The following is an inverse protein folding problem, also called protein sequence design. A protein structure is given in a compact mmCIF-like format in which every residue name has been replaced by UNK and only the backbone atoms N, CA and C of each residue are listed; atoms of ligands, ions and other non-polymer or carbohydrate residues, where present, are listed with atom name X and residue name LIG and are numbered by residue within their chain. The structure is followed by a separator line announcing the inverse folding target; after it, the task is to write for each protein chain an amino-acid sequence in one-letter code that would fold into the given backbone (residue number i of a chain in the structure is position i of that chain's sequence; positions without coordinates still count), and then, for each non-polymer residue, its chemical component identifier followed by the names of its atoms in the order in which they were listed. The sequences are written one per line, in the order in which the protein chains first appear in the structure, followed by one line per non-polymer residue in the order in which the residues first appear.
data_IF_239348847774
#
_entry.id   IF_239348847774
#
_cell.length_a   1.000
_cell.length_b   1.000
_cell.length_c   1.000
_cell.angle_alpha   90.00
_cell.angle_beta   90.00
_cell.angle_gamma   90.00
#
_symmetry.space_group_name_H-M   'P 1'
#
loop_
_entity.id
_entity.type
_entity.pdbx_description
1 polymer ?
#
# COMPACT_ATOMS: atom_id res chain seq x y z
N UNK A 1 -8.43 16.46 26.00
CA UNK A 1 -8.53 14.83 25.49
C UNK A 1 -9.86 13.85 24.40
N UNK A 2 -10.53 14.43 24.63
CA UNK A 2 -11.66 13.22 23.17
C UNK A 2 -11.30 13.63 22.17
N UNK A 3 -10.91 14.95 21.54
CA UNK A 3 -10.92 14.98 19.92
C UNK A 3 -9.47 14.35 19.73
N UNK A 4 -8.19 14.12 20.94
CA UNK A 4 -7.16 13.12 20.38
C UNK A 4 -7.52 11.82 20.36
N UNK A 5 -8.25 11.41 21.33
CA UNK A 5 -8.30 10.23 21.33
C UNK A 5 -9.15 9.65 20.45
N UNK A 6 -10.24 10.61 19.59
CA UNK A 6 -10.92 10.36 18.73
C UNK A 6 -9.93 10.35 17.08
N UNK A 7 -9.20 11.17 17.03
CA UNK A 7 -7.92 10.96 16.19
C UNK A 7 -6.94 10.16 15.77
N UNK A 8 -6.60 9.47 17.08
CA UNK A 8 -5.52 8.49 17.41
C UNK A 8 -6.13 7.12 17.09
N UNK A 9 -7.88 6.93 17.42
CA UNK A 9 -8.44 5.95 16.97
C UNK A 9 -8.57 5.72 15.76
N UNK A 10 -9.21 6.81 15.46
CA UNK A 10 -9.07 7.08 13.45
C UNK A 10 -7.93 6.57 13.00
N UNK A 11 -6.66 7.30 13.34
CA UNK A 11 -5.57 6.96 12.41
C UNK A 11 -5.00 5.27 12.53
N UNK A 12 -4.84 4.54 13.61
CA UNK A 12 -4.96 3.21 13.90
C UNK A 12 -5.55 2.59 13.44
N UNK A 13 -6.73 2.50 13.31
CA UNK A 13 -8.00 1.79 12.94
C UNK A 13 -8.56 2.08 11.37
N UNK A 14 -7.92 2.68 10.68
CA UNK A 14 -8.10 3.20 9.29
C UNK A 14 -8.32 1.71 8.59
N UNK A 15 -9.41 1.65 7.74
CA UNK A 15 -9.67 0.87 6.85
C UNK A 15 -8.62 0.73 5.82
N UNK A 16 -7.91 -0.49 5.43
CA UNK A 16 -7.48 -0.92 4.61
C UNK A 16 -7.77 -2.11 3.79
N UNK A 17 -7.05 -2.72 2.60
CA UNK A 17 -7.15 -3.47 2.16
C UNK A 17 -6.39 -4.76 2.36
N UNK A 18 -7.00 -6.00 2.12
CA UNK A 18 -6.02 -7.10 2.37
C UNK A 18 -5.17 -7.01 1.99
N UNK A 19 -4.81 -6.68 0.35
CA UNK A 19 -3.65 -6.89 -0.44
C UNK A 19 -2.51 -5.70 0.43
N UNK A 20 -2.79 -5.11 0.81
CA UNK A 20 -1.76 -4.12 1.48
C UNK A 20 -0.81 -5.26 2.53
N UNK A 21 -1.46 -5.55 3.60
CA UNK A 21 -0.22 -6.85 4.18
C UNK A 21 0.05 -7.58 3.34
N UNK A 22 -0.70 -7.98 2.43
CA UNK A 22 -0.27 -9.55 1.61
C UNK A 22 1.44 -8.78 0.84
N UNK A 23 1.29 -7.34 0.50
CA UNK A 23 2.38 -6.72 -0.63
C UNK A 23 3.70 -7.43 0.64
N UNK A 24 3.52 -6.57 1.91
CA UNK A 24 4.24 -6.10 2.91
C UNK A 24 4.84 -7.76 3.15
N UNK A 25 3.76 -8.71 3.50
CA UNK A 25 4.48 -10.06 3.42
C UNK A 25 5.01 -10.94 2.54
N UNK A 26 4.48 -10.16 1.37
CA UNK A 26 5.69 -11.22 -0.34
C UNK A 26 6.88 -10.53 -0.41
N UNK A 27 7.25 -8.78 0.35
CA UNK A 27 8.40 -8.31 -0.06
C UNK A 27 9.33 -8.95 0.77
N UNK A 28 8.82 -8.41 1.84
CA UNK A 28 9.88 -8.51 3.46
C UNK A 28 10.47 -10.16 3.62
N UNK A 29 9.09 -11.39 3.03
CA UNK A 29 9.67 -12.99 2.93
C UNK A 29 10.91 -12.57 1.66
N UNK A 30 10.50 -12.24 0.40
CA UNK A 30 11.78 -12.19 -0.64
C UNK A 30 12.96 -12.00 -0.18
N UNK A 31 12.94 -10.53 0.18
CA UNK A 31 13.82 -9.84 0.78
C UNK A 31 14.89 -10.70 1.96
N UNK A 32 13.95 -11.38 3.14
CA UNK A 32 14.69 -12.46 4.08
C UNK A 32 15.45 -13.84 3.11
N UNK A 33 14.64 -14.29 1.95
CA UNK A 33 14.99 -14.98 1.43
C UNK A 33 16.31 -15.09 0.72
N UNK A 34 16.14 -13.97 0.07
CA UNK A 34 17.53 -13.80 -0.63
C UNK A 34 18.50 -13.48 0.24
N UNK A 35 18.21 -12.97 1.35
CA UNK A 35 19.30 -12.78 1.84
C UNK A 35 19.90 -14.18 2.81
N UNK A 36 19.23 -15.15 3.21
CA UNK A 36 19.25 -16.48 3.69
C UNK A 36 20.16 -17.12 2.58
N UNK A 37 19.65 -17.18 1.51
CA UNK A 37 20.25 -18.07 0.30
C UNK A 37 21.13 -17.21 0.11
N UNK A 38 21.62 -15.85 -0.10
CA UNK A 38 22.86 -15.12 -0.57
C UNK A 38 24.02 -15.51 0.32
N UNK A 39 23.80 -15.56 1.42
CA UNK A 39 25.01 -16.13 2.97
C UNK A 39 24.52 -17.03 3.62
N UNK A 40 24.26 -17.93 2.76
CA UNK A 40 23.98 -19.42 3.49
C UNK A 40 25.57 -19.71 3.99
N UNK A 41 25.94 -20.40 3.02
CA UNK A 41 27.32 -20.80 3.19
C UNK A 41 28.51 -19.95 4.46
N UNK A 42 28.28 -17.96 4.37
CA UNK A 42 28.40 -17.52 5.34
C UNK A 42 28.42 -17.66 7.17
N UNK A 43 26.80 -17.64 6.78
CA UNK A 43 26.30 -18.30 8.24
C UNK A 43 26.65 -19.40 8.85
N UNK A 44 26.62 -20.56 7.91
CA UNK A 44 27.69 -21.71 8.20
C UNK A 44 28.98 -21.78 8.75
N UNK A 45 29.66 -20.94 7.90
CA UNK A 45 31.18 -20.64 8.73
C UNK A 45 31.23 -19.65 9.81
N UNK A 46 30.38 -18.86 10.03
CA UNK A 46 29.87 -18.33 11.86
C UNK A 46 30.49 -19.30 12.36
N UNK A 47 29.24 -19.70 12.52
CA UNK A 47 28.88 -20.73 13.62
C UNK A 47 29.73 -21.94 13.97
N UNK A 48 31.00 -22.18 13.30
CA UNK A 48 31.67 -23.16 13.35
C UNK A 48 33.01 -22.46 14.48
N UNK A 49 32.93 -21.26 14.59
CA UNK A 49 33.80 -20.91 15.45
C UNK A 49 33.11 -20.77 16.92
N UNK A 50 33.45 -21.67 17.62
CA UNK A 50 32.33 -22.36 18.94
C UNK A 50 33.03 -21.26 20.26
N UNK A 51 34.64 -20.88 20.31
CA UNK A 51 34.88 -19.98 20.95
C UNK A 51 34.56 -18.42 21.33
N UNK A 52 33.94 -18.15 20.09
CA UNK A 52 33.70 -16.81 20.02
C UNK A 52 32.05 -16.68 19.66
N UNK A 53 31.46 -17.26 20.62
CA UNK A 53 30.01 -17.43 20.92
C UNK A 53 29.90 -16.66 22.07
N UNK A 54 29.10 -15.03 22.14
CA UNK A 54 28.50 -14.63 23.27
C UNK A 54 27.01 -14.50 22.88
N UNK A 55 26.12 -15.02 23.88
CA UNK A 55 24.64 -15.14 23.70
C UNK A 55 24.15 -13.63 24.00
N UNK A 56 22.73 -13.03 23.16
CA UNK A 56 22.79 -11.90 23.31
C UNK A 56 20.91 -11.93 23.27
N UNK A 57 20.18 -10.84 23.66
CA UNK A 57 19.36 -11.18 23.62
C UNK A 57 18.39 -11.64 23.83
N UNK A 58 17.21 -12.60 23.53
CA UNK A 58 16.18 -13.91 23.93
C UNK A 58 17.12 -15.25 24.35
N UNK A 59 18.23 -14.94 23.84
CA UNK A 59 19.34 -16.01 23.48
C UNK A 59 20.24 -15.96 25.21
N UNK A 60 20.00 -15.04 25.67
CA UNK A 60 21.44 -14.73 27.06
C UNK A 60 21.66 -15.61 27.87
N UNK A 61 20.24 -16.73 27.32
CA UNK A 61 20.54 -18.22 28.61
C UNK A 61 21.23 -19.09 28.48
N UNK A 62 21.68 -18.74 27.12
CA UNK A 62 22.53 -20.16 26.51
C UNK A 62 23.80 -20.48 26.79
N UNK A 63 24.49 -20.94 27.77
CA UNK A 63 25.73 -21.25 27.84
C UNK A 63 26.56 -21.79 26.59
N UNK A 64 26.26 -22.65 25.86
CA UNK A 64 26.67 -23.46 24.66
C UNK A 64 26.01 -22.84 23.68
N UNK A 65 26.88 -23.34 22.00
CA UNK A 65 26.24 -22.86 20.87
C UNK A 65 25.79 -24.39 21.01
N UNK A 66 24.89 -24.20 19.43
CA UNK A 66 24.81 -25.29 19.28
C UNK A 66 25.49 -26.20 18.18
N UNK A 67 25.32 -27.83 18.22
CA UNK A 67 25.91 -27.85 17.64
C UNK A 67 25.82 -27.40 15.57
N UNK A 68 26.91 -27.50 14.91
CA UNK A 68 26.82 -27.08 13.59
C UNK A 68 25.97 -27.92 12.49
N UNK A 69 25.90 -28.68 12.70
CA UNK A 69 25.04 -29.83 11.71
C UNK A 69 23.18 -29.26 12.28
N UNK A 70 23.41 -28.94 13.26
CA UNK A 70 22.05 -28.59 13.79
C UNK A 70 21.74 -27.46 13.45
N UNK A 71 22.59 -26.68 13.82
CA UNK A 71 22.52 -25.20 12.96
C UNK A 71 21.94 -25.01 11.73
N UNK A 72 22.59 -25.86 10.65
CA UNK A 72 22.23 -26.17 9.19
C UNK A 72 20.93 -26.53 8.84
N UNK A 73 20.29 -27.73 9.63
CA UNK A 73 19.00 -28.55 9.30
C UNK A 73 18.11 -26.96 9.94
N UNK A 74 18.37 -26.30 10.67
CA UNK A 74 17.49 -25.25 11.42
C UNK A 74 17.64 -24.28 10.01
N UNK A 75 19.09 -24.11 9.51
CA UNK A 75 18.82 -22.91 8.34
C UNK A 75 17.90 -23.48 7.38
N UNK A 76 17.62 -24.54 6.59
CA UNK A 76 16.98 -25.49 5.95
C UNK A 76 15.78 -25.43 6.35
N UNK A 77 15.21 -25.36 7.42
CA UNK A 77 14.24 -25.19 8.02
C UNK A 77 13.63 -23.93 7.65
N UNK A 78 14.07 -23.22 7.91
CA UNK A 78 13.62 -21.30 7.79
C UNK A 78 13.36 -21.17 6.76
N UNK A 79 14.57 -21.55 5.98
CA UNK A 79 14.63 -21.45 4.39
C UNK A 79 12.74 -21.81 3.68
N UNK A 80 12.91 -23.30 4.18
CA UNK A 80 11.32 -23.73 3.94
C UNK A 80 10.27 -23.05 4.11
N UNK A 81 10.22 -22.52 5.60
CA UNK A 81 9.23 -21.72 6.14
C UNK A 81 9.44 -20.47 5.41
N UNK A 82 10.02 -19.68 5.08
CA UNK A 82 9.89 -18.71 4.51
C UNK A 82 9.54 -18.69 3.15
N UNK A 83 9.77 -20.00 2.28
CA UNK A 83 8.85 -20.07 0.94
C UNK A 83 7.67 -20.19 1.45
N UNK A 84 7.25 -21.16 2.50
CA UNK A 84 5.79 -21.20 2.67
C UNK A 84 5.21 -19.95 3.39
N UNK A 85 5.99 -19.33 3.86
CA UNK A 85 5.58 -17.96 4.39
C UNK A 85 4.86 -16.51 3.11
N UNK A 86 6.00 -16.98 2.07
CA UNK A 86 5.46 -15.83 0.82
C UNK A 86 4.68 -16.83 -0.18
N UNK A 87 4.82 -17.67 0.09
CA UNK A 87 3.74 -18.68 -0.45
C UNK A 87 1.86 -18.30 0.44
N UNK A 88 2.18 -18.14 1.38
CA UNK A 88 0.67 -18.22 2.01
C UNK A 88 0.30 -19.30 2.30
N UNK A 89 0.40 -20.27 2.95
CA UNK A 89 0.22 -21.84 2.50
C UNK A 89 0.12 -22.08 3.95
N UNK A 90 -1.31 -22.73 4.60
CA UNK A 90 -1.80 -22.71 5.95
C UNK A 90 -0.60 -21.56 7.12
N UNK A 91 -1.46 -20.55 6.75
CA UNK A 91 -0.54 -19.13 7.28
C UNK A 91 -0.66 -18.90 8.94
N UNK A 92 -2.13 -19.63 9.06
CA UNK A 92 -2.50 -20.03 11.25
C UNK A 92 -1.02 -20.04 11.71
N UNK A 93 -0.72 -21.45 10.88
CA UNK A 93 0.89 -21.82 11.38
C UNK A 93 1.77 -21.36 11.43
N UNK A 94 2.50 -21.31 10.00
CA UNK A 94 3.07 -21.00 9.10
C UNK A 94 4.03 -19.98 9.41
N UNK A 95 2.51 -18.48 9.19
CA UNK A 95 3.38 -17.19 10.09
C UNK A 95 3.59 -17.23 11.11
N UNK A 96 3.13 -17.31 12.42
CA UNK A 96 3.81 -17.22 13.84
C UNK A 96 5.30 -18.38 13.57
N UNK A 97 5.32 -19.56 13.16
CA UNK A 97 6.24 -20.32 12.77
C UNK A 97 7.42 -19.89 12.07
N UNK A 98 7.47 -19.21 11.33
CA UNK A 98 7.97 -18.56 10.69
C UNK A 98 9.04 -17.43 11.25
N UNK A 99 8.00 -16.34 12.05
CA UNK A 99 8.63 -15.40 12.49
C UNK A 99 9.36 -15.41 13.88
N UNK A 100 8.98 -16.57 14.66
CA UNK A 100 9.09 -17.29 15.49
C UNK A 100 11.12 -17.64 14.91
N UNK A 101 10.75 -18.46 14.52
CA UNK A 101 12.17 -18.97 13.86
C UNK A 101 13.47 -17.93 13.30
N UNK A 102 12.59 -17.02 12.68
CA UNK A 102 13.80 -16.27 12.02
C UNK A 102 13.87 -15.12 13.39
N UNK A 103 13.28 -14.87 14.09
CA UNK A 103 13.86 -14.36 15.80
C UNK A 103 15.07 -14.91 16.13
N UNK A 104 14.82 -16.01 16.49
CA UNK A 104 15.82 -16.47 17.39
C UNK A 104 16.74 -16.94 16.22
N UNK A 105 16.50 -17.33 14.72
CA UNK A 105 17.72 -17.38 14.38
C UNK A 105 18.71 -16.21 14.19
N UNK A 106 18.41 -14.80 14.09
CA UNK A 106 18.94 -13.93 14.02
C UNK A 106 19.05 -12.87 14.71
N UNK A 107 19.17 -13.55 16.22
CA UNK A 107 19.15 -13.71 17.45
C UNK A 107 20.69 -13.58 17.78
N UNK A 108 20.75 -15.75 17.13
CA UNK A 108 21.61 -16.43 17.53
C UNK A 108 22.75 -15.71 16.77
N UNK A 109 22.36 -15.79 15.33
CA UNK A 109 23.61 -14.94 14.32
C UNK A 109 24.58 -13.85 15.09
N UNK A 110 23.83 -13.01 15.94
CA UNK A 110 24.29 -12.12 16.42
C UNK A 110 24.82 -12.03 17.70
N UNK A 111 24.87 -13.34 17.94
CA UNK A 111 25.56 -14.05 18.88
C UNK A 111 27.06 -14.23 18.81
N UNK A 112 27.31 -13.69 17.23
CA UNK A 112 28.87 -13.88 16.65
C UNK A 112 29.57 -12.12 16.41
N UNK A 113 30.40 -12.21 16.31
CA UNK A 113 31.28 -11.04 16.04
C UNK A 113 30.26 -9.53 16.45
N UNK A 114 30.49 -8.75 15.27
CA UNK A 114 29.83 -6.94 15.64
C UNK A 114 28.13 -7.74 15.66
N UNK A 115 27.76 -6.83 16.86
CA UNK A 115 26.09 -6.42 16.43
C UNK A 115 25.36 -5.54 15.47
N UNK A 116 25.40 -6.51 14.40
CA UNK A 116 24.36 -5.95 13.43
C UNK A 116 22.65 -5.38 13.70
N UNK A 117 22.67 -4.29 13.92
CA UNK A 117 21.52 -3.56 13.95
C UNK A 117 20.70 -3.32 12.56
N UNK A 118 21.20 -3.49 11.52
CA UNK A 118 20.33 -3.07 10.52
C UNK A 118 19.00 -4.02 9.84
N UNK A 119 18.99 -5.44 10.61
CA UNK A 119 18.38 -6.33 9.95
C UNK A 119 17.41 -6.50 11.20
N UNK A 120 17.44 -6.01 11.90
CA UNK A 120 16.16 -5.78 13.39
C UNK A 120 14.48 -5.32 12.87
N UNK A 121 14.79 -4.43 12.13
CA UNK A 121 13.23 -3.63 11.16
C UNK A 121 12.58 -5.12 10.84
N UNK A 122 13.72 -5.31 9.39
CA UNK A 122 13.10 -6.27 8.86
C UNK A 122 12.24 -7.51 9.88
N UNK A 123 13.37 -7.87 10.88
CA UNK A 123 12.41 -9.31 11.96
C UNK A 123 11.45 -8.60 12.92
N UNK A 124 11.19 -7.48 13.24
CA UNK A 124 10.14 -6.50 13.92
C UNK A 124 8.84 -7.03 12.44
N UNK A 125 9.20 -6.40 11.44
CA UNK A 125 8.15 -6.45 10.60
C UNK A 125 7.84 -8.08 9.69
N UNK A 126 8.71 -9.02 10.14
CA UNK A 126 8.35 -10.63 9.82
C UNK A 126 7.60 -10.65 10.96
N UNK A 127 7.76 -10.63 11.92
CA UNK A 127 6.84 -11.13 13.58
C UNK A 127 5.39 -10.15 13.22
N UNK A 128 5.15 -8.97 13.10
CA UNK A 128 4.15 -8.13 12.59
C UNK A 128 3.44 -8.79 11.46
N UNK A 129 3.49 -9.04 10.98
CA UNK A 129 3.22 -9.59 9.67
C UNK A 129 2.73 -11.47 9.60
N UNK A 130 3.63 -12.08 10.43
CA UNK A 130 3.50 -13.30 10.83
C UNK A 130 2.30 -13.72 11.73
N UNK A 131 2.14 -12.52 12.44
CA UNK A 131 0.96 -12.78 13.84
C UNK A 131 -0.22 -12.64 13.29
N UNK A 132 -0.55 -11.92 11.70
CA UNK A 132 -1.93 -11.16 11.86
C UNK A 132 -2.12 -11.74 10.19
N UNK A 133 -3.54 -11.34 10.22
CA UNK A 133 -4.36 -11.83 8.84
C UNK A 133 -3.78 -11.14 7.37
N UNK A 134 -2.21 -11.33 7.30
CA UNK A 134 -1.41 -11.04 5.92
C UNK A 134 -1.64 -12.32 5.01
N UNK A 135 -2.06 -13.12 5.20
CA UNK A 135 -2.28 -14.49 4.33
C UNK A 135 -3.89 -14.48 3.68
N UNK A 136 -4.64 -12.98 3.77
CA UNK A 136 -6.16 -12.71 3.56
C UNK A 136 -6.26 -12.97 2.28
N UNK A 137 -4.83 -12.13 1.73
CA UNK A 137 -5.13 -12.11 -0.39
C UNK A 137 -4.05 -12.33 -0.67
N UNK A 138 -3.42 -12.42 -1.77
CA UNK A 138 -2.36 -12.93 -2.65
C UNK A 138 -1.53 -13.79 -1.91
N UNK A 139 -2.08 -15.11 -1.77
CA UNK A 139 -1.80 -16.28 -1.20
C UNK A 139 -2.40 -17.84 -1.31
N UNK A 140 -1.98 -18.95 -1.44
CA UNK A 140 -2.52 -19.92 -1.44
C UNK A 140 -3.63 -20.09 -1.06
N UNK A 141 -3.83 -19.80 0.43
CA UNK A 141 -4.62 -19.98 1.76
C UNK A 141 -6.10 -19.09 0.80
N UNK A 142 -5.77 -18.03 0.16
CA UNK A 142 -7.02 -16.99 0.10
C UNK A 142 -7.31 -17.57 -1.24
N UNK A 143 -6.30 -18.25 -2.10
CA UNK A 143 -7.16 -18.38 -3.08
C UNK A 143 -7.86 -19.88 -3.25
N UNK A 144 -7.73 -21.04 -2.22
CA UNK A 144 -8.53 -22.07 -2.03
C UNK A 144 -9.58 -21.66 -1.99
N UNK A 145 -10.18 -20.20 -0.57
CA UNK A 145 -11.15 -20.03 0.01
C UNK A 145 -11.90 -19.35 -1.27
N UNK A 146 -11.19 -18.73 -2.29
CA UNK A 146 -12.00 -18.12 -3.41
C UNK A 146 -12.45 -18.90 -4.42
N UNK A 147 -12.09 -20.42 -4.30
CA UNK A 147 -12.44 -21.33 -5.96
C UNK A 147 -13.70 -22.13 -4.39
N UNK A 148 -14.08 -22.02 -3.39
CA UNK A 148 -14.87 -22.68 -2.15
C UNK A 148 -16.01 -21.35 -2.48
N UNK A 149 -15.99 -20.83 -3.10
CA UNK A 149 -16.90 -19.06 -2.88
C UNK A 149 -17.21 -18.25 -1.86
N UNK A 150 -16.39 -18.83 -1.13
CA UNK A 150 -16.14 -17.96 0.36
C UNK A 150 -15.87 -16.17 -0.15
N UNK A 151 -16.54 -15.91 0.43
CA UNK A 151 -16.31 -14.34 0.01
C UNK A 151 -14.86 -13.30 0.44
N UNK A 152 -14.64 -13.02 -0.71
CA UNK A 152 -13.51 -12.50 -0.32
C UNK A 152 -13.09 -11.44 0.92
N UNK A 153 -12.48 -11.16 1.66
CA UNK A 153 -12.21 -10.26 2.54
C UNK A 153 -12.51 -8.45 2.28
N UNK A 154 -13.03 -7.77 2.44
CA UNK A 154 -13.68 -6.70 2.31
C UNK A 154 -12.81 -5.73 2.89
N UNK A 155 -12.76 -4.33 2.89
CA UNK A 155 -11.88 -3.69 3.22
C UNK A 155 -12.28 -3.38 4.93
N UNK A 156 -10.90 -3.32 5.82
CA UNK A 156 -11.43 -3.94 6.89
C UNK A 156 -10.35 -3.01 7.76
N UNK A 157 -10.62 -2.42 9.21
CA UNK A 157 -9.86 -1.82 10.25
C UNK A 157 -8.57 -2.61 10.79
N UNK A 158 -9.37 -4.51 10.42
CA UNK A 158 -8.17 -5.48 10.73
C UNK A 158 -7.26 -5.63 9.85
N UNK A 159 -6.37 -5.18 8.81
CA UNK A 159 -6.02 -4.62 7.88
C UNK A 159 -5.01 -3.05 8.55
N UNK A 160 -5.41 -2.57 8.89
CA UNK A 160 -5.21 -0.90 9.41
C UNK A 160 -4.15 -0.43 10.06
N UNK A 161 -4.30 -1.99 11.28
CA UNK A 161 -3.92 -1.28 12.66
C UNK A 161 -2.53 -2.19 12.40
N UNK A 162 -2.21 -3.43 11.87
CA UNK A 162 -0.69 -3.85 11.72
C UNK A 162 -0.04 -2.70 10.72
N UNK A 163 -0.66 -2.51 9.75
CA UNK A 163 0.11 -1.92 8.97
C UNK A 163 1.19 -0.50 9.66
N UNK A 164 0.05 0.42 10.57
CA UNK A 164 0.27 1.60 11.62
C UNK A 164 1.50 1.18 12.43
N UNK A 165 1.05 -0.40 12.97
CA UNK A 165 2.54 -1.10 14.03
C UNK A 165 3.28 -0.72 13.28
N UNK A 166 3.72 -1.29 12.09
CA UNK A 166 5.08 -1.46 11.26
C UNK A 166 5.78 -0.20 10.77
N UNK A 167 4.56 0.86 10.16
CA UNK A 167 4.95 2.62 10.86
C UNK A 167 5.79 3.09 11.42
N UNK A 168 5.27 2.37 13.17
CA UNK A 168 5.62 2.80 14.08
C UNK A 168 7.04 2.47 14.40
N UNK A 169 7.18 1.32 14.26
CA UNK A 169 8.15 0.51 14.56
C UNK A 169 9.43 0.62 13.44
N UNK A 170 9.29 1.27 12.75
CA UNK A 170 10.27 1.73 11.40
C UNK A 170 10.56 3.36 11.69
N UNK A 171 9.59 4.16 12.11
CA UNK A 171 9.83 4.98 12.92
C UNK A 171 10.20 4.90 14.23
N UNK A 172 10.13 4.22 15.00
CA UNK A 172 10.99 4.08 16.04
C UNK A 172 12.50 3.56 16.38
N UNK A 173 12.94 2.81 15.00
CA UNK A 173 14.09 2.85 15.21
C UNK A 173 14.95 4.02 14.58
N UNK A 174 14.20 4.48 13.90
CA UNK A 174 15.25 6.29 13.59
C UNK A 174 15.11 7.55 14.92
N UNK A 175 13.63 7.18 15.51
CA UNK A 175 13.66 7.90 16.13
C UNK A 175 15.29 7.52 17.78
N UNK A 176 14.96 6.50 17.83
CA UNK A 176 15.78 6.28 18.82
C UNK A 176 17.41 6.03 18.26
N UNK A 177 17.52 5.59 17.03
CA UNK A 177 18.91 6.43 16.44
C UNK A 177 19.43 8.10 16.83
N UNK A 178 18.57 8.79 16.46
CA UNK A 178 18.10 10.55 16.73
C UNK A 178 18.45 10.61 18.42
N UNK A 179 17.94 10.23 19.43
CA UNK A 179 17.89 9.98 20.59
C UNK A 179 19.58 9.85 21.30
N UNK A 180 19.54 8.51 20.51
CA UNK A 180 21.11 8.38 21.10
C UNK A 180 21.82 9.53 20.17
N UNK A 181 21.74 9.71 19.18
CA UNK A 181 22.86 11.06 18.69
C UNK A 181 23.20 12.40 20.06
N UNK A 182 21.72 12.30 19.86
CA UNK A 182 21.27 13.46 21.11
C UNK A 182 22.18 13.60 22.54
N UNK A 183 21.61 12.14 22.71
CA UNK A 183 22.14 11.50 24.25
C UNK A 183 23.74 11.27 24.66
N UNK A 184 24.55 11.02 23.49
CA UNK A 184 25.55 10.06 23.51
C UNK A 184 26.53 12.01 23.99
N UNK A 185 27.75 11.71 24.09
CA UNK A 185 29.12 12.36 24.41
C UNK A 185 29.28 13.42 23.21
N UNK A 186 29.04 13.07 21.97
CA UNK A 186 28.85 13.79 20.63
C UNK A 186 28.47 14.54 20.18
N UNK A 187 27.34 14.51 21.27
CA UNK A 187 25.40 15.68 20.84
C UNK A 187 25.96 16.62 20.00
N UNK A 188 26.27 17.60 20.59
CA UNK A 188 26.76 18.72 19.56
C UNK A 188 27.15 18.73 18.32
N UNK A 189 28.14 17.91 18.31
CA UNK A 189 28.82 17.61 17.08
C UNK A 189 28.07 16.81 16.01
N UNK A 190 26.95 16.22 16.47
CA UNK A 190 26.52 15.87 15.22
C UNK A 190 25.51 16.93 14.58
N UNK A 191 25.43 17.97 15.25
CA UNK A 191 24.78 18.51 14.57
C UNK A 191 25.37 19.95 13.88
N UNK A 192 26.22 19.98 14.84
CA UNK A 192 27.78 20.75 13.47
C UNK A 192 27.64 19.89 12.66
N UNK A 193 28.23 19.02 11.89
CA UNK A 193 28.19 17.95 11.17
C UNK A 193 29.96 17.62 11.37
N UNK A 194 30.39 17.93 12.65
CA UNK A 194 32.04 17.27 13.11
C UNK A 194 32.34 15.67 13.33
N UNK A 195 31.15 15.88 14.12
CA UNK A 195 31.01 14.27 14.25
C UNK A 195 30.88 13.05 13.19
N UNK A 196 29.79 13.45 12.51
CA UNK A 196 29.98 12.99 11.18
C UNK A 196 31.38 12.83 10.35
N UNK A 197 31.54 14.05 10.11
CA UNK A 197 32.79 14.24 9.04
C UNK A 197 34.10 13.81 9.74
N UNK A 198 34.41 13.40 11.23
CA UNK A 198 34.61 12.45 11.82
C UNK A 198 34.78 11.35 11.48
N UNK A 199 33.46 10.80 11.68
CA UNK A 199 33.23 9.44 11.54
C UNK A 199 33.22 9.19 9.67
N UNK A 200 33.04 9.72 8.96
CA UNK A 200 33.23 9.62 7.33
C UNK A 200 34.73 9.66 6.44
N UNK A 201 35.55 10.55 7.98
CA UNK A 201 37.20 10.40 8.22
C UNK A 201 38.05 9.00 8.28
N UNK A 202 37.29 8.59 9.78
CA UNK A 202 37.69 7.24 10.10
C UNK A 202 37.31 5.83 9.24
N UNK A 203 36.02 5.69 8.59
CA UNK A 203 35.91 4.84 8.04
C UNK A 203 36.55 4.92 6.44
N UNK A 204 37.15 6.13 5.87
CA UNK A 204 37.95 6.27 4.73
C UNK A 204 39.38 5.78 5.34
N UNK A 205 39.91 6.23 6.36
CA UNK A 205 41.11 6.17 6.67
C UNK A 205 41.32 4.32 6.85
N UNK A 206 40.32 3.30 7.75
CA UNK A 206 40.41 2.69 7.71
C UNK A 206 40.26 1.67 6.84
N UNK A 207 39.37 1.76 5.44
CA UNK A 207 39.52 1.42 4.14
C UNK A 207 40.54 1.13 3.67
N UNK A 208 41.71 1.86 3.45
CA UNK A 208 42.81 2.60 3.27
C UNK A 208 43.92 1.45 3.64
N UNK A 209 43.79 1.39 4.95
CA UNK A 209 44.86 0.55 5.97
C UNK A 209 44.54 -0.83 5.63
N UNK A 210 42.89 -1.19 5.37
CA UNK A 210 42.65 -2.60 4.72
C UNK A 210 43.14 -3.04 3.40
N UNK A 211 43.53 -1.79 2.64
CA UNK A 211 44.14 -2.19 0.88
C UNK A 211 42.55 -2.27 0.21
N UNK A 212 41.53 -1.04 0.94
CA UNK A 212 40.49 -0.74 -0.10
C UNK A 212 40.49 0.62 -0.64
N UNK A 213 39.73 1.06 -1.67
CA UNK A 213 39.74 2.07 -2.12
C UNK A 213 38.76 3.11 -0.99
N UNK A 214 38.63 4.31 -0.94
CA UNK A 214 38.23 5.35 -0.15
C UNK A 214 36.61 5.32 -1.05
N UNK A 215 35.57 5.53 -0.40
CA UNK A 215 34.49 5.76 -1.20
C UNK A 215 34.78 7.08 -2.12
N UNK A 216 34.06 7.11 -3.49
CA UNK A 216 34.37 8.05 -4.71
C UNK A 216 33.59 9.76 -4.22
N UNK A 217 32.81 9.54 -3.02
CA UNK A 217 32.31 11.29 -3.15
C UNK A 217 33.25 11.76 -1.78
N UNK A 218 34.28 10.80 -1.25
CA UNK A 218 34.88 10.96 -0.03
C UNK A 218 35.28 12.32 0.15
N UNK A 219 36.81 12.57 -0.45
CA UNK A 219 37.78 13.60 -1.24
C UNK A 219 37.11 14.84 -1.77
N UNK A 220 35.80 14.89 -2.44
CA UNK A 220 34.82 15.98 -2.98
C UNK A 220 34.21 16.33 -1.50
N UNK A 221 33.72 15.49 -0.79
CA UNK A 221 32.98 15.98 0.28
C UNK A 221 33.86 16.33 1.79
N UNK A 222 34.93 16.15 1.49
CA UNK A 222 35.89 16.07 3.19
C UNK A 222 36.35 17.57 2.96
N UNK A 223 36.77 18.06 2.01
CA UNK A 223 37.16 19.78 1.57
C UNK A 223 36.08 20.85 1.92
N UNK A 224 34.13 20.28 1.91
CA UNK A 224 33.22 21.32 1.98
C UNK A 224 32.50 21.06 3.30
N UNK A 225 33.25 21.59 4.26
CA UNK A 225 32.37 21.50 5.87
C UNK A 225 31.37 21.92 6.01
N UNK A 226 30.86 22.95 5.08
CA UNK A 226 29.23 22.83 5.12
C UNK A 226 28.26 22.31 4.90
N UNK A 227 28.93 21.45 3.72
CA UNK A 227 27.96 20.15 3.01
C UNK A 227 27.76 18.97 4.65
N UNK A 228 29.18 18.52 5.30
CA UNK A 228 28.55 18.35 6.54
C UNK A 228 27.90 18.79 7.84
N UNK A 229 27.77 20.28 7.89
CA UNK A 229 26.46 20.67 8.97
C UNK A 229 25.23 20.79 7.92
N UNK A 230 25.28 20.95 6.91
CA UNK A 230 23.88 20.81 6.29
C UNK A 230 23.66 18.99 6.46
N UNK A 231 24.10 17.97 6.09
CA UNK A 231 23.55 16.62 6.39
C UNK A 231 23.24 16.30 8.16
N UNK A 232 24.30 16.79 8.60
CA UNK A 232 23.81 16.85 10.21
C UNK A 232 22.60 17.19 10.83
N UNK A 233 21.97 17.92 10.46
CA UNK A 233 21.09 19.15 10.57
C UNK A 233 20.32 18.49 9.96
N UNK A 234 20.48 17.73 8.98
CA UNK A 234 19.26 17.15 8.52
C UNK A 234 19.10 15.63 8.30
N UNK A 235 20.21 15.10 9.05
CA UNK A 235 19.51 13.79 9.74
C UNK A 235 19.36 13.56 10.60
N UNK A 236 19.48 14.95 11.93
CA UNK A 236 18.74 15.47 13.05
C UNK A 236 17.14 15.60 12.57
N UNK A 237 16.70 16.26 11.47
CA UNK A 237 14.91 16.49 11.61
C UNK A 237 14.54 15.03 11.08
N UNK A 238 15.31 14.44 10.31
CA UNK A 238 14.78 13.15 9.99
C UNK A 238 14.32 12.19 11.36
N UNK A 239 15.53 12.01 12.06
CA UNK A 239 15.62 11.14 12.87
C UNK A 239 14.81 11.38 14.23
N UNK A 240 15.09 13.08 14.65
CA UNK A 240 14.29 13.68 15.80
C UNK A 240 12.75 13.43 15.22
N UNK A 241 12.59 14.07 14.27
CA UNK A 241 10.91 14.58 13.35
C UNK A 241 10.51 12.88 13.19
N UNK A 242 10.74 11.77 13.10
CA UNK A 242 10.12 10.66 12.86
C UNK A 242 9.07 10.49 13.34
N UNK A 243 8.37 10.84 14.81
CA UNK A 243 7.26 10.32 14.92
C UNK A 243 6.29 11.40 14.16
N UNK A 244 6.89 12.56 13.29
CA UNK A 244 5.78 13.08 12.75
C UNK A 244 5.19 12.81 11.27
N UNK A 245 5.80 12.05 11.03
CA UNK A 245 5.67 10.69 9.91
C UNK A 245 4.55 9.89 10.18
N UNK A 246 3.86 9.60 11.89
CA UNK A 246 2.63 9.26 11.83
C UNK A 246 1.28 9.86 12.23
N UNK A 247 1.66 11.22 12.01
CA UNK A 247 0.75 11.96 11.99
C UNK A 247 -0.70 12.53 10.78
N UNK A 248 0.67 12.62 9.43
CA UNK A 248 -0.32 12.68 8.14
C UNK A 248 0.98 11.94 7.46
N UNK A 249 -0.51 11.10 6.03
CA UNK A 249 0.25 10.67 5.12
C UNK A 249 0.87 11.00 4.62
N UNK A 250 0.97 12.10 4.19
CA UNK A 250 1.72 13.14 2.91
C UNK A 250 3.04 13.06 3.85
N UNK A 251 3.09 13.41 4.76
CA UNK A 251 4.25 13.39 5.69
C UNK A 251 5.26 12.35 5.97
N UNK A 252 4.74 11.17 6.33
CA UNK A 252 5.14 9.53 6.41
C UNK A 252 5.52 9.80 5.05
N UNK A 253 5.08 9.62 3.68
CA UNK A 253 5.85 9.48 2.40
C UNK A 253 6.87 10.08 2.44
N UNK A 254 6.83 11.57 2.64
CA UNK A 254 8.20 12.56 2.54
C UNK A 254 8.92 12.30 3.53
N UNK A 255 8.80 11.91 4.30
CA UNK A 255 9.43 11.12 5.49
C UNK A 255 10.24 9.69 4.75
N UNK A 256 9.26 9.00 4.52
CA UNK A 256 10.19 7.64 3.86
C UNK A 256 10.46 8.12 2.97
N UNK A 257 11.07 9.01 2.13
CA UNK A 257 11.44 9.42 0.72
C UNK A 257 12.71 9.63 1.18
N UNK A 258 12.79 10.86 1.76
CA UNK A 258 14.10 11.35 2.38
C UNK A 258 15.00 10.61 3.31
N UNK A 259 14.11 9.68 3.95
CA UNK A 259 15.28 8.75 4.98
C UNK A 259 15.78 7.57 3.97
N UNK A 260 14.64 6.92 2.87
CA UNK A 260 15.52 6.35 2.06
C UNK A 260 16.55 6.66 1.21
N UNK A 261 16.64 8.18 0.82
CA UNK A 261 17.72 8.91 0.07
C UNK A 261 18.87 9.10 0.87
N UNK A 262 18.37 9.34 2.46
CA UNK A 262 19.75 9.30 3.10
C UNK A 262 20.76 7.82 3.25
N UNK A 263 20.03 7.01 3.71
CA UNK A 263 20.65 5.58 3.15
C UNK A 263 21.45 5.59 2.25
N UNK A 264 21.08 5.72 0.59
CA UNK A 264 21.76 6.12 -0.41
C UNK A 264 22.93 7.08 -0.35
N UNK A 265 22.84 8.66 0.18
CA UNK A 265 24.19 9.12 0.78
C UNK A 265 25.02 8.75 1.64
N UNK A 266 24.46 8.12 2.35
CA UNK A 266 25.34 7.28 3.47
C UNK A 266 26.21 6.44 2.20
N UNK A 267 25.49 5.40 1.47
CA UNK A 267 26.69 4.54 0.60
C UNK A 267 27.51 4.95 0.02
N UNK A 268 27.03 6.62 -1.20
CA UNK A 268 27.85 7.05 -1.79
C UNK A 268 29.07 7.62 -1.39
N UNK A 269 28.76 7.97 0.04
CA UNK A 269 30.03 9.19 0.90
C UNK A 269 30.56 7.80 1.86
N UNK A 270 30.29 6.82 2.29
CA UNK A 270 30.83 5.99 3.14
C UNK A 270 30.93 4.70 2.60
N UNK A 271 30.38 4.06 1.55
CA UNK A 271 30.48 2.80 0.27
C UNK A 271 29.63 1.74 1.84
N UNK A 272 28.84 2.38 3.01
CA UNK A 272 28.48 1.23 4.06
C UNK A 272 26.94 0.93 3.32
N UNK A 273 26.49 -0.66 2.76
CA UNK A 273 25.50 -1.02 2.74
C UNK A 273 24.45 -1.25 3.99
N UNK A 274 23.58 -0.85 3.84
CA UNK A 274 22.46 -0.90 4.34
C UNK A 274 21.20 -1.63 3.61
N UNK A 275 21.27 -2.82 3.66
CA UNK A 275 20.46 -3.30 2.21
C UNK A 275 19.41 -3.49 2.14
N UNK A 276 18.83 -3.65 3.12
CA UNK A 276 16.99 -3.65 3.67
C UNK A 276 16.69 -1.70 3.27
N UNK A 277 17.00 -1.09 4.29
CA UNK A 277 17.01 -0.10 3.78
C UNK A 277 17.08 0.77 2.55
N UNK A 278 18.40 0.36 2.12
CA UNK A 278 18.39 0.63 0.55
C UNK A 278 17.57 0.36 -0.72
N UNK A 279 16.88 -0.76 0.23
CA UNK A 279 16.05 -1.92 -1.29
C UNK A 279 14.54 -1.03 -1.44
N UNK A 280 14.55 0.04 -0.25
CA UNK A 280 13.25 0.13 -0.27
C UNK A 280 11.85 0.38 0.23
N UNK A 281 12.24 -1.38 0.98
CA UNK A 281 10.95 -2.29 1.35
C UNK A 281 10.72 -1.89 3.05
N UNK A 282 11.79 -1.80 3.53
CA UNK A 282 10.93 -0.80 4.89
C UNK A 282 10.43 0.09 5.11
N UNK A 283 10.28 0.80 4.14
CA UNK A 283 9.09 1.73 4.04
C UNK A 283 8.03 1.66 2.84
N UNK A 284 7.81 0.94 2.69
CA UNK A 284 6.53 0.57 1.87
C UNK A 284 5.41 0.69 2.64
N UNK A 285 5.36 0.25 3.61
CA UNK A 285 4.46 1.02 4.25
C UNK A 285 3.77 1.79 4.50
N UNK A 286 4.32 3.02 3.88
CA UNK A 286 4.22 4.69 3.74
C UNK A 286 3.25 4.39 2.56
N UNK A 287 3.40 4.03 1.89
CA UNK A 287 3.27 3.81 0.20
C UNK A 287 1.99 3.19 0.08
N UNK A 288 0.40 3.66 -0.96
CA UNK A 288 -0.66 3.30 -1.11
C UNK A 288 -0.20 2.08 -2.31
N UNK A 289 0.90 1.35 -2.02
CA UNK A 289 1.38 0.56 -3.52
C UNK A 289 0.23 -0.30 -4.19
N UNK A 290 -0.73 -0.67 -3.64
CA UNK A 290 -2.05 -1.49 -4.14
C UNK A 290 -2.74 -0.15 -5.07
N UNK A 291 -3.01 0.73 -4.89
CA UNK A 291 -3.31 1.48 -6.19
C UNK A 291 -2.57 1.68 -7.03
N UNK A 292 -1.40 1.19 -7.16
CA UNK A 292 -0.64 0.99 -8.18
C UNK A 292 -0.83 -0.31 -9.12
N UNK A 293 -0.48 -0.95 -8.07
CA UNK A 293 -0.93 -2.38 -8.67
C UNK A 293 -2.14 -2.77 -8.45
N UNK A 294 -3.39 -2.19 -9.31
CA UNK A 294 -4.28 -2.28 -10.02
C UNK A 294 -4.65 -3.13 -11.05
N UNK A 295 -4.54 -4.83 -10.61
CA UNK A 295 -4.43 -5.62 -11.93
C UNK A 295 -6.01 -5.76 -12.45
N UNK A 296 -7.26 -4.45 -11.93
CA UNK A 296 -8.27 -4.26 -12.66
C UNK A 296 -7.71 -3.01 -13.71
N UNK A 297 -6.67 -2.65 -14.24
CA UNK A 297 -6.09 -2.75 -15.49
C UNK A 297 -5.92 -3.44 -16.75
N UNK A 298 -6.07 -4.84 -15.92
CA UNK A 298 -6.42 -5.93 -17.01
C UNK A 298 -8.15 -5.35 -17.33
N UNK A 299 -8.47 -5.53 -18.86
CA UNK A 299 -9.85 -5.41 -18.96
C UNK A 299 -10.68 -6.34 -18.22
N UNK A 300 -11.82 -5.65 -17.48
CA UNK A 300 -12.76 -6.72 -17.08
C UNK A 300 -13.06 -7.96 -17.78
N UNK A 301 -12.46 -9.04 -18.03
CA UNK A 301 -12.80 -10.97 -18.41
C UNK A 301 -13.93 -10.75 -17.94
N UNK A 302 -14.76 -10.55 -19.02
CA UNK A 302 -15.94 -11.10 -18.85
C UNK A 302 -16.22 -12.51 -18.70
N UNK A 303 -16.26 -12.60 -17.44
CA UNK A 303 -17.18 -14.07 -16.98
C UNK A 303 -18.29 -13.75 -16.98
N UNK A 304 -19.26 -14.23 -17.81
CA UNK A 304 -20.67 -14.66 -17.96
C UNK A 304 -20.54 -15.49 -17.13
N UNK A 305 -21.35 -14.92 -15.87
CA UNK A 305 -21.84 -15.55 -15.12
C UNK A 305 -23.93 -15.84 -15.90
N UNK A 306 -24.17 -16.62 -16.51
CA UNK A 306 -25.29 -16.79 -17.12
C UNK A 306 -26.08 -17.05 -16.05
N UNK A 307 -27.07 -16.04 -14.93
CA UNK A 307 -28.52 -16.28 -14.82
C UNK A 307 -29.20 -16.25 -16.10
N UNK A 308 -29.80 -17.72 -16.31
CA UNK A 308 -30.79 -17.97 -17.15
C UNK A 308 -32.32 -17.36 -16.45
N UNK A 309 -32.68 -16.49 -17.03
CA UNK A 309 -33.71 -15.61 -17.23
C UNK A 309 -34.17 -15.46 -18.54
N UNK A 310 -34.88 -16.64 -19.34
CA UNK A 310 -35.80 -16.12 -20.31
C UNK A 310 -36.28 -14.87 -20.12
N UNK A 311 -36.18 -14.16 -21.14
CA UNK A 311 -37.60 -13.16 -21.51
C UNK A 311 -36.63 -11.62 -21.93
N UNK A 312 -36.94 -11.48 -23.72
CA UNK A 312 -36.64 -10.57 -24.51
C UNK A 312 -35.79 -9.63 -24.08
N UNK A 313 -34.88 -8.77 -25.01
CA UNK A 313 -33.85 -7.72 -25.32
C UNK A 313 -34.77 -6.56 -24.16
N UNK A 314 -33.99 -6.50 -23.06
CA UNK A 314 -34.68 -5.16 -22.33
C UNK A 314 -34.54 -3.95 -22.85
N UNK A 315 -34.99 -2.98 -22.81
CA UNK A 315 -35.01 -1.59 -23.29
C UNK A 315 -33.46 -1.00 -22.28
N UNK A 316 -32.98 0.13 -22.60
CA UNK A 316 -31.87 0.52 -21.97
C UNK A 316 -32.53 0.94 -20.49
N UNK A 317 -31.66 1.21 -19.25
CA UNK A 317 -32.27 1.64 -18.17
C UNK A 317 -31.00 2.81 -17.82
N UNK A 318 -31.47 4.14 -17.70
CA UNK A 318 -30.95 4.88 -17.40
C UNK A 318 -30.70 4.78 -15.87
N UNK A 319 -29.65 5.10 -14.64
CA UNK A 319 -30.20 5.47 -13.68
C UNK A 319 -29.38 6.74 -13.53
N UNK A 320 -30.43 7.66 -12.59
CA UNK A 320 -29.55 8.76 -12.27
C UNK A 320 -29.84 9.44 -10.39
N UNK A 321 -29.30 10.38 -9.89
CA UNK A 321 -29.59 10.97 -8.90
C UNK A 321 -30.82 11.87 -9.17
N UNK A 322 -31.99 11.54 -8.39
CA UNK A 322 -33.41 12.77 -8.63
C UNK A 322 -32.97 13.59 -7.37
N UNK A 323 -32.73 13.80 -6.33
CA UNK A 323 -32.52 15.26 -5.70
C UNK A 323 -31.67 15.96 -6.70
N UNK A 324 -30.64 15.95 -7.67
CA UNK A 324 -29.53 16.40 -8.21
C UNK A 324 -30.12 17.43 -9.41
N UNK A 325 -30.24 18.51 -9.51
CA UNK A 325 -30.46 19.34 -10.76
C UNK A 325 -29.83 19.19 -11.86
N UNK A 326 -28.09 18.83 -11.88
CA UNK A 326 -27.68 18.41 -12.89
C UNK A 326 -27.86 17.32 -13.61
N UNK A 327 -28.36 16.26 -13.04
CA UNK A 327 -29.04 14.70 -13.28
C UNK A 327 -30.20 14.91 -13.99
N UNK A 328 -31.10 15.78 -13.03
CA UNK A 328 -32.96 15.99 -13.98
C UNK A 328 -32.58 16.79 -14.72
N UNK A 329 -31.82 17.65 -15.37
CA UNK A 329 -31.33 18.36 -16.02
C UNK A 329 -30.58 17.46 -17.48
N UNK A 330 -29.79 16.26 -17.08
CA UNK A 330 -29.22 15.45 -18.13
C UNK A 330 -30.53 14.41 -18.55
N UNK A 331 -31.15 14.24 -17.38
CA UNK A 331 -32.62 13.39 -18.40
C UNK A 331 -33.46 13.97 -19.09
N UNK A 332 -33.72 15.05 -18.57
CA UNK A 332 -34.82 16.07 -19.64
C UNK A 332 -33.66 16.19 -21.45
N UNK A 333 -32.34 16.61 -20.83
CA UNK A 333 -31.52 16.71 -22.19
C UNK A 333 -31.82 15.42 -23.10
N UNK A 334 -31.61 14.12 -22.68
CA UNK A 334 -31.95 12.55 -23.14
C UNK A 334 -33.33 12.92 -23.74
N UNK A 335 -34.44 12.87 -23.04
CA UNK A 335 -35.78 13.32 -23.37
C UNK A 335 -36.08 13.98 -24.59
N UNK A 336 -35.05 14.94 -24.99
CA UNK A 336 -35.80 15.80 -26.07
C UNK A 336 -34.65 15.24 -27.12
N UNK A 337 -33.51 14.87 -27.21
CA UNK A 337 -32.20 14.92 -28.16
C UNK A 337 -32.12 12.88 -28.75
N UNK A 338 -33.22 12.12 -27.84
CA UNK A 338 -32.89 10.45 -28.47
C UNK A 338 -33.77 10.39 -29.86
N UNK A 339 -32.88 9.55 -30.62
CA UNK A 339 -33.50 9.72 -31.83
C UNK A 339 -34.85 8.86 -31.80
N UNK A 340 -35.10 7.93 -30.80
CA UNK A 340 -36.08 6.83 -30.66
C UNK A 340 -36.86 6.67 -29.39
N UNK A 341 -37.50 6.64 -28.74
CA UNK A 341 -37.95 6.79 -27.50
C UNK A 341 -37.55 5.46 -26.63
N UNK A 342 -36.50 4.99 -26.44
CA UNK A 342 -36.04 4.01 -25.89
C UNK A 342 -35.46 3.68 -24.61
N UNK A 343 -34.84 4.95 -23.97
CA UNK A 343 -34.57 4.67 -22.91
C UNK A 343 -35.93 5.05 -21.53
N UNK A 344 -35.37 3.87 -20.69
CA UNK A 344 -36.38 3.28 -19.62
C UNK A 344 -35.21 4.86 -18.29
N UNK A 345 -36.16 5.10 -17.36
CA UNK A 345 -35.58 5.83 -16.51
C UNK A 345 -35.50 5.47 -14.70
N UNK A 346 -34.70 5.03 -14.08
CA UNK A 346 -35.22 5.13 -12.47
C UNK A 346 -34.25 6.03 -11.83
N UNK A 347 -34.19 6.62 -10.56
CA UNK A 347 -33.73 7.06 -9.50
C UNK A 347 -33.41 6.14 -8.63
N UNK A 348 -31.96 6.37 -8.54
CA UNK A 348 -30.60 6.31 -7.38
C UNK A 348 -31.54 5.64 -6.21
N UNK A 349 -32.40 6.47 -5.70
CA UNK A 349 -33.24 6.64 -4.42
C UNK A 349 -34.55 5.49 -4.59
N UNK A 350 -35.03 5.77 -5.62
CA UNK A 350 -36.13 4.54 -5.50
C UNK A 350 -36.07 2.82 -5.38
N UNK A 351 -36.56 2.01 -4.44
CA UNK A 351 -36.57 1.05 -4.37
C UNK A 351 -36.37 0.18 -6.10
N UNK A 352 -36.83 0.70 -6.81
CA UNK A 352 -36.62 -0.14 -8.53
C UNK A 352 -35.26 -0.04 -8.71
N UNK A 353 -35.19 1.62 -8.08
CA UNK A 353 -33.30 1.59 -8.10
C UNK A 353 -32.21 1.06 -7.89
N UNK A 354 -32.64 0.83 -6.06
CA UNK A 354 -31.99 -0.09 -5.36
C UNK A 354 -31.67 -1.37 -5.96
N UNK A 355 -33.07 -2.21 -6.17
CA UNK A 355 -32.93 -3.49 -6.76
C UNK A 355 -32.70 -4.11 -7.87
N UNK A 356 -32.19 -3.03 -8.97
CA UNK A 356 -31.56 -3.17 -10.27
C UNK A 356 -29.89 -2.81 -9.93
N UNK A 357 -29.63 -2.37 -9.13
CA UNK A 357 -28.28 -1.75 -8.51
C UNK A 357 -27.66 -2.86 -7.74
N UNK A 358 -28.38 -3.76 -6.84
CA UNK A 358 -28.52 -5.28 -5.84
C UNK A 358 -27.85 -6.30 -7.30
N UNK A 359 -28.94 -6.32 -7.88
CA UNK A 359 -28.95 -7.53 -9.02
C UNK A 359 -27.62 -7.67 -9.72
N UNK A 360 -26.98 -6.74 -9.91
CA UNK A 360 -25.75 -6.50 -10.06
C UNK A 360 -25.11 -6.04 -10.04
N UNK A 361 -24.80 -6.46 -8.35
CA UNK A 361 -23.68 -6.94 -7.47
C UNK A 361 -23.06 -5.32 -7.46
N UNK A 362 -23.78 -4.07 -8.01
CA UNK A 362 -23.12 -2.82 -7.51
C UNK A 362 -23.24 -2.41 -6.19
N UNK A 363 -22.14 -2.09 -5.23
CA UNK A 363 -22.02 -1.45 -4.22
C UNK A 363 -21.93 0.39 -4.21
N UNK A 364 -20.98 0.90 -5.08
CA UNK A 364 -20.72 2.14 -5.20
C UNK A 364 -21.94 3.00 -5.73
N UNK A 365 -22.46 3.60 -4.36
CA UNK A 365 -23.87 4.06 -4.11
C UNK A 365 -23.84 6.16 -4.92
N UNK A 366 -24.85 6.42 -5.61
CA UNK A 366 -25.14 8.06 -5.35
C UNK A 366 -24.33 9.05 -6.44
N UNK A 367 -23.08 8.86 -6.82
CA UNK A 367 -22.53 9.90 -7.46
C UNK A 367 -22.07 10.06 -9.28
N UNK A 368 -23.30 9.38 -9.40
CA UNK A 368 -22.71 8.81 -11.13
C UNK A 368 -23.93 8.67 -11.87
N UNK A 369 -24.30 9.11 -12.95
CA UNK A 369 -25.31 8.45 -13.74
C UNK A 369 -24.34 6.97 -14.44
N UNK A 370 -25.86 5.74 -14.31
CA UNK A 370 -25.02 4.54 -14.62
C UNK A 370 -26.19 4.03 -15.82
N UNK A 371 -26.12 3.63 -16.84
CA UNK A 371 -26.63 3.25 -17.72
C UNK A 371 -26.70 1.73 -18.28
N UNK A 372 -27.90 0.50 -18.02
CA UNK A 372 -27.93 -0.73 -18.30
C UNK A 372 -28.71 -1.25 -19.40
N UNK A 373 -27.78 -1.71 -20.20
CA UNK A 373 -28.21 -2.17 -21.43
C UNK A 373 -27.60 -3.57 -21.71
N UNK A 374 -28.09 -4.36 -22.29
CA UNK A 374 -28.01 -5.85 -22.46
C UNK A 374 -27.16 -6.60 -21.11
N UNK A 375 -28.01 -6.45 -20.09
CA UNK A 375 -27.31 -7.32 -19.18
C UNK A 375 -25.22 -6.71 -18.86
N UNK A 376 -25.27 -5.23 -19.20
CA UNK A 376 -24.02 -4.59 -19.43
C UNK A 376 -24.52 -2.61 -18.46
N UNK A 377 -23.10 -2.97 -17.68
CA UNK A 377 -23.46 -1.57 -16.85
C UNK A 377 -22.23 -0.40 -17.26
N UNK A 378 -22.48 0.64 -17.87
CA UNK A 378 -21.99 1.51 -18.47
C UNK A 378 -21.79 2.88 -16.64
N UNK A 379 -20.96 3.56 -16.98
CA UNK A 379 -20.72 4.38 -15.93
C UNK A 379 -19.89 5.59 -16.16
N UNK A 380 -20.49 6.29 -15.25
CA UNK A 380 -19.63 8.08 -15.80
C UNK A 380 -19.49 8.49 -17.04
N UNK A 381 -18.31 8.78 -17.69
CA UNK A 381 -18.08 9.33 -19.08
C UNK A 381 -18.71 8.29 -19.89
N UNK A 382 -18.78 6.88 -19.99
CA UNK A 382 -18.87 5.46 -20.77
C UNK A 382 -20.39 5.84 -20.97
N UNK A 383 -21.03 6.24 -19.59
CA UNK A 383 -22.26 5.80 -19.72
C UNK A 383 -22.59 7.16 -20.61
N UNK A 384 -22.17 8.50 -20.48
CA UNK A 384 -22.64 9.81 -21.31
C UNK A 384 -22.31 9.18 -22.93
N UNK A 385 -21.14 9.47 -22.88
CA UNK A 385 -20.54 8.76 -24.38
C UNK A 385 -21.78 7.76 -24.64
N UNK A 386 -21.80 6.50 -24.14
CA UNK A 386 -22.60 5.18 -24.66
C UNK A 386 -24.28 6.17 -24.84
N UNK A 387 -24.81 7.00 -24.23
CA UNK A 387 -26.20 7.40 -24.32
C UNK A 387 -26.48 8.41 -25.29
N UNK A 388 -25.05 9.51 -25.60
CA UNK A 388 -24.88 10.26 -26.70
C UNK A 388 -25.05 9.81 -27.77
N UNK A 389 -24.48 8.28 -28.37
CA UNK A 389 -24.80 7.26 -29.39
C UNK A 389 -26.22 7.19 -30.37
N UNK A 390 -27.19 7.26 -29.30
CA UNK A 390 -28.49 7.29 -29.52
C UNK A 390 -29.34 8.38 -29.43
N UNK A 391 -28.50 9.73 -29.98
CA UNK A 391 -29.26 10.81 -30.11
C UNK A 391 -29.29 11.16 -31.84
N UNK A 392 -30.29 12.02 -31.90
CA UNK A 392 -29.88 12.69 -33.25
C UNK A 392 -28.63 13.74 -33.93
N UNK A 393 -28.34 14.03 -34.78
CA UNK A 393 -27.09 14.85 -35.21
C UNK A 393 -27.81 16.11 -35.04
N UNK A 394 -26.91 17.11 -34.26
CA UNK A 394 -24.93 16.26 -34.32
C UNK A 394 -24.57 16.26 -33.02
N UNK A 395 -25.70 15.87 -31.91
CA UNK A 395 -25.09 15.38 -30.82
C UNK A 395 -24.56 14.32 -30.80
N UNK A 396 -24.51 13.12 -31.21
CA UNK A 396 -24.18 12.13 -31.86
C UNK A 396 -22.41 12.30 -32.09
N UNK A 397 -21.72 13.18 -32.68
CA UNK A 397 -20.81 13.45 -32.64
C UNK A 397 -19.80 13.75 -31.19
N UNK A 398 -20.55 13.66 -30.26
CA UNK A 398 -19.95 13.63 -29.26
C UNK A 398 -19.33 12.19 -28.74
N UNK A 399 -20.04 11.46 -29.19
CA UNK A 399 -19.24 10.26 -28.83
C UNK A 399 -17.81 9.73 -29.83
N UNK A 400 -17.37 10.84 -30.45
CA UNK A 400 -15.78 10.77 -30.93
C UNK A 400 -14.73 11.17 -29.59
N UNK A 401 -15.39 11.58 -28.51
CA UNK A 401 -14.58 12.14 -27.07
C UNK A 401 -14.45 10.64 -26.98
N UNK A 402 -14.97 9.37 -27.53
CA UNK A 402 -14.43 8.15 -26.89
C UNK A 402 -12.87 8.13 -27.51
N UNK A 403 -12.24 8.60 -28.28
CA UNK A 403 -10.75 9.19 -28.56
C UNK A 403 -9.96 9.43 -27.76
N UNK A 404 -10.44 10.73 -26.43
CA UNK A 404 -9.75 11.09 -25.25
C UNK A 404 -9.60 10.19 -24.30
N UNK A 405 -8.40 9.94 -24.09
CA UNK A 405 -8.25 8.62 -23.29
C UNK A 405 -9.18 9.13 -21.91
N UNK A 406 -10.01 7.96 -21.12
CA UNK A 406 -10.38 8.28 -20.24
C UNK A 406 -9.91 8.10 -19.08
N UNK A 407 -8.79 8.52 -18.82
CA UNK A 407 -8.50 9.20 -17.82
C UNK A 407 -8.72 10.59 -17.69
N UNK A 408 -8.72 10.98 -18.93
CA UNK A 408 -8.86 12.98 -18.87
C UNK A 408 -10.22 13.14 -18.77
N UNK A 409 -11.20 11.75 -19.61
CA UNK A 409 -12.51 12.31 -19.58
C UNK A 409 -13.21 12.20 -18.42
N UNK A 410 -12.73 11.04 -17.49
CA UNK A 410 -13.18 10.53 -16.03
C UNK A 410 -12.97 11.70 -14.63
N UNK A 411 -11.52 12.11 -14.84
CA UNK A 411 -11.22 13.38 -14.38
C UNK A 411 -11.97 14.54 -14.75
N UNK A 412 -12.67 15.00 -15.68
CA UNK A 412 -13.30 15.97 -15.72
C UNK A 412 -14.53 15.83 -15.47
N UNK A 413 -15.10 14.08 -15.61
CA UNK A 413 -16.78 14.18 -15.08
C UNK A 413 -16.53 14.07 -13.35
N UNK A 414 -15.39 13.63 -12.64
CA UNK A 414 -15.19 13.51 -11.30
C UNK A 414 -15.11 15.06 -10.90
N UNK A 415 -14.94 15.97 -11.49
CA UNK A 415 -14.94 16.89 -10.94
C UNK A 415 -15.85 17.86 -10.89
N UNK A 416 -16.99 17.52 -11.85
CA UNK A 416 -18.44 18.28 -12.01
C UNK A 416 -18.96 17.53 -11.23
N UNK A 417 -19.01 15.92 -10.92
CA UNK A 417 -19.58 15.16 -10.15
C UNK A 417 -19.02 15.73 -8.49
N UNK A 418 -18.27 16.08 -8.42
CA UNK A 418 -17.93 16.02 -6.72
C UNK A 418 -18.49 17.99 -6.45
N UNK A 419 -18.44 18.94 -7.68
CA UNK A 419 -19.18 20.15 -7.49
C UNK A 419 -20.40 20.34 -7.18
N UNK A 420 -21.42 19.07 -8.13
CA UNK A 420 -22.45 19.49 -8.99
C UNK A 420 -23.81 19.98 -7.69
N UNK A 421 -23.85 19.36 -6.32
CA UNK A 421 -24.39 20.10 -5.46
C UNK A 421 -24.16 21.56 -5.28
N UNK A 422 -23.09 21.67 -4.99
CA UNK A 422 -22.53 23.38 -5.09
C UNK A 422 -22.72 23.82 -6.23
N UNK A 423 -22.61 24.01 -7.61
CA UNK A 423 -22.92 24.40 -8.59
C UNK A 423 -24.54 24.54 -9.31
N UNK A 424 -24.93 23.39 -8.87
CA UNK A 424 -26.32 23.23 -9.35
C UNK A 424 -27.57 23.18 -8.75
N UNK A 425 -27.27 22.98 -7.52
CA UNK A 425 -28.22 22.95 -6.25
C UNK A 425 -28.75 21.48 -6.31
N UNK A 426 -29.65 21.94 -5.57
CA UNK A 426 -30.45 19.99 -5.34
C UNK A 426 -32.14 20.80 -5.19
N UNK A 427 -33.11 19.65 -5.57
CA UNK A 427 -34.60 19.95 -6.03
C UNK A 427 -35.53 19.21 -4.80
N UNK A 428 -36.46 19.28 -4.10
CA UNK A 428 -37.04 18.48 -3.41
C UNK A 428 -38.40 18.24 -4.14
N UNK A 429 -38.42 19.15 -5.19
CA UNK A 429 -40.01 18.50 -5.75
C UNK A 429 -39.53 18.32 -7.41
N UNK A 430 -40.33 17.27 -7.55
CA UNK A 430 -40.06 16.79 -9.34
C UNK A 430 -40.91 17.35 -10.00
N UNK A 431 -40.08 17.92 -11.28
CA UNK A 431 -40.90 18.72 -12.27
C UNK A 431 -41.66 18.32 -12.88
N UNK A 432 -42.87 18.78 -13.55
CA UNK A 432 -43.86 18.55 -14.31
C UNK A 432 -43.25 17.51 -15.25
N UNK A 433 -44.17 16.20 -15.40
CA UNK A 433 -43.70 15.26 -16.43
C UNK A 433 -44.87 15.20 -17.11
N UNK A 434 -44.73 15.00 -18.64
CA UNK A 434 -46.27 14.68 -19.45
C UNK A 434 -46.42 13.73 -19.31
N UNK A 435 -47.71 12.84 -19.02
CA UNK A 435 -48.18 11.89 -18.99
C UNK A 435 -47.04 10.23 -19.94
N UNK A 436 -46.84 10.92 -21.19
CA UNK A 436 -46.05 9.80 -21.92
C UNK A 436 -44.60 9.47 -21.24
N UNK A 437 -44.19 10.92 -20.70
CA UNK A 437 -43.00 10.74 -19.93
C UNK A 437 -43.17 9.65 -18.65
N UNK A 438 -44.08 9.70 -18.02
CA UNK A 438 -44.03 9.08 -16.60
C UNK A 438 -44.10 7.44 -17.08
N UNK A 439 -44.46 6.98 -17.96
CA UNK A 439 -44.52 5.54 -18.14
C UNK A 439 -43.24 5.02 -18.98
N UNK A 440 -42.12 5.64 -19.07
CA UNK A 440 -40.82 5.43 -18.95
C UNK A 440 -39.60 5.31 -17.65
N UNK A 441 -40.47 6.05 -16.41
CA UNK A 441 -39.87 5.55 -15.29
C UNK A 441 -40.30 4.88 -14.57
N UNK A 442 -39.34 3.82 -13.99
CA UNK A 442 -39.67 2.64 -13.45
C UNK A 442 -39.97 2.80 -11.85
N UNK A 443 -39.88 4.11 -11.84
CA UNK A 443 -40.20 4.35 -10.10
C UNK A 443 -41.02 5.45 -9.98
N UNK A 444 -42.34 5.47 -10.78
CA UNK A 444 -43.22 6.48 -10.64
C UNK A 444 -44.64 5.30 -10.77
#
# INVERSE_FOLDING_TARGET
MKKLLKTLQRHWFTPMKPQHLALLRITTGLFCLWYLCSRFDMLQRVVQNTEAFEPIGILNWMTQPIAPEVFWWVSIILIILNVLYIIGWKFKYIGPSFAILALLFFTYRNSWSMIYHNRNALILHIIILGFVASADAWSWDSWKKSKKNILSPKISWHYGWPVQLICTVTVGSYLLSGIAKLAGDLSWEWVTGSAMRSQVSVDAIRKEMLGSESAPLFDFLFEHTWLFLAMGILTFILELGAPLALFRKKWGMAWAVLTWMMHWGIFCIMGITFRYQMSGFIFLSFFDIEKLWNPSKKKPSTVYTTYDINETPSKPIVLFDGVCNLCNGWIRFILKRERNPLFQFASLQSPKGQELLGAHRYENSLSSIILIENNKIYQKSDAVLKICSYFKFPWNISNYLRFVPKRIRDFSYDFIAARRYKWFGKQEHCGLMTKDQKVRFLDL
#
